data_IF_568344894017
#
_entry.id   IF_568344894017
#
_cell.length_a   1.000
_cell.length_b   1.000
_cell.length_c   1.000
_cell.angle_alpha   90.00
_cell.angle_beta   90.00
_cell.angle_gamma   90.00
#
_symmetry.space_group_name_H-M   'P 1'
#
loop_
_entity.id
_entity.type
_entity.pdbx_description
1 polymer ?
#
# COMPACT_ATOMS: atom_id res chain seq x y z
N UNK A 1 5.88 5.22 -14.75
CA UNK A 1 5.58 3.97 -14.02
C UNK A 1 4.15 4.34 -15.01
N UNK A 2 3.95 3.22 -15.86
CA UNK A 2 2.24 3.18 -16.23
C UNK A 2 1.32 3.66 -14.77
N UNK A 3 -0.05 4.33 -15.44
CA UNK A 3 -0.87 4.79 -14.17
C UNK A 3 -1.69 3.29 -13.69
N UNK A 4 -1.55 3.14 -12.81
CA UNK A 4 -2.54 1.82 -11.89
C UNK A 4 -4.00 1.80 -12.58
N UNK A 5 -4.60 2.90 -13.18
CA UNK A 5 -5.68 3.06 -13.25
C UNK A 5 -5.83 2.75 -14.69
N UNK A 6 -5.09 2.51 -15.36
CA UNK A 6 -4.97 2.13 -16.31
C UNK A 6 -5.45 0.73 -16.66
N UNK A 7 -4.97 -0.41 -15.77
CA UNK A 7 -5.12 -1.54 -15.71
C UNK A 7 -7.01 -1.98 -16.27
N UNK A 8 -7.42 -3.13 -16.74
CA UNK A 8 -8.65 -3.03 -16.97
C UNK A 8 -8.85 -3.27 -15.37
N UNK A 9 -10.69 -2.54 -15.55
CA UNK A 9 -10.92 -2.19 -14.42
C UNK A 9 -10.49 -1.51 -13.51
N UNK A 10 -9.79 -0.70 -13.79
CA UNK A 10 -8.93 -0.20 -12.41
C UNK A 10 -8.16 -1.12 -11.54
N UNK A 11 -7.65 -2.59 -12.28
CA UNK A 11 -6.96 -3.33 -11.22
C UNK A 11 -7.69 -3.99 -10.09
N UNK A 12 -7.28 -4.69 -9.41
CA UNK A 12 -7.50 -5.63 -7.93
C UNK A 12 -7.87 -4.68 -7.27
N UNK A 13 -9.45 -5.41 -6.83
CA UNK A 13 -10.13 -4.60 -5.93
C UNK A 13 -9.21 -4.60 -4.22
N UNK A 14 -8.76 -3.55 -3.50
CA UNK A 14 -8.42 -3.52 -2.02
C UNK A 14 -10.19 -3.98 -1.26
N UNK A 15 -9.64 -4.95 -0.66
CA UNK A 15 -10.91 -5.99 0.65
C UNK A 15 -10.51 -5.18 1.55
N UNK A 16 -11.38 -3.66 1.57
CA UNK A 16 -11.59 -2.91 3.10
C UNK A 16 -12.59 -3.32 3.01
N UNK A 17 -14.20 -3.95 2.74
CA UNK A 17 -15.07 -4.32 3.07
C UNK A 17 -15.54 -5.88 3.65
N UNK A 18 -14.28 -6.66 3.09
CA UNK A 18 -14.35 -8.08 3.27
C UNK A 18 -14.85 -8.34 5.06
N UNK A 19 -15.48 -9.31 5.19
CA UNK A 19 -15.42 -9.61 6.70
C UNK A 19 -14.58 -9.49 7.44
N UNK A 20 -13.38 -10.68 7.00
CA UNK A 20 -11.96 -11.07 7.46
C UNK A 20 -11.64 -10.00 7.73
N UNK A 21 -11.10 -9.15 6.76
CA UNK A 21 -10.37 -7.74 7.30
C UNK A 21 -10.95 -7.20 8.29
N UNK A 22 -12.47 -6.58 8.71
CA UNK A 22 -13.39 -5.85 9.40
C UNK A 22 -12.95 -7.16 10.54
N UNK A 23 -12.84 -8.25 10.66
CA UNK A 23 -12.98 -8.92 11.67
C UNK A 23 -11.59 -8.89 11.99
N UNK A 24 -10.78 -8.22 11.54
CA UNK A 24 -9.12 -8.51 12.18
C UNK A 24 -8.62 -7.07 12.61
N UNK A 25 -9.33 -6.08 11.81
CA UNK A 25 -9.26 -4.64 12.04
C UNK A 25 -9.83 -4.68 13.57
N UNK A 26 -11.01 -4.90 13.86
CA UNK A 26 -11.92 -4.96 14.94
C UNK A 26 -10.91 -5.51 16.05
N UNK A 27 -10.11 -6.52 15.97
CA UNK A 27 -9.35 -7.31 17.18
C UNK A 27 -8.13 -6.35 17.53
N UNK A 28 -7.59 -5.96 16.19
CA UNK A 28 -6.11 -5.17 16.26
C UNK A 28 -6.71 -3.76 17.36
N UNK A 29 -7.57 -3.30 16.69
CA UNK A 29 -8.27 -1.88 17.42
C UNK A 29 -8.54 -2.36 18.86
N UNK A 30 -9.31 -3.48 19.17
CA UNK A 30 -9.47 -4.04 20.95
C UNK A 30 -7.99 -4.01 21.74
N UNK A 31 -7.23 -4.52 20.39
CA UNK A 31 -5.25 -4.32 21.06
C UNK A 31 -4.75 -3.17 21.73
N UNK A 32 -5.14 -2.47 20.57
CA UNK A 32 -4.79 -1.19 20.68
C UNK A 32 -5.39 -0.30 21.57
N UNK A 33 -6.24 -0.45 21.83
CA UNK A 33 -7.15 0.14 22.81
C UNK A 33 -6.66 -0.34 24.29
N UNK A 34 -6.22 -1.79 24.56
CA UNK A 34 -5.58 -2.00 26.01
C UNK A 34 -4.47 -1.56 26.24
N UNK A 35 -3.29 -0.98 25.01
CA UNK A 35 -2.68 -0.25 24.81
C UNK A 35 -2.54 0.97 25.11
N UNK A 36 -3.46 1.81 25.48
CA UNK A 36 -3.63 2.97 25.48
C UNK A 36 -4.11 3.48 24.24
N UNK A 37 -3.87 3.45 22.73
CA UNK A 37 -4.37 4.19 22.00
C UNK A 37 -5.76 3.54 21.20
N UNK A 38 -6.14 4.42 20.77
CA UNK A 38 -7.77 4.49 20.55
C UNK A 38 -7.82 4.84 18.84
N UNK A 39 -7.91 3.36 18.14
CA UNK A 39 -7.98 3.89 17.13
C UNK A 39 -9.03 2.88 16.00
N UNK A 40 -9.68 3.55 15.23
CA UNK A 40 -10.76 2.17 14.92
C UNK A 40 -10.54 1.62 13.71
N UNK A 41 -9.40 2.28 12.75
CA UNK A 41 -8.19 1.16 12.11
C UNK A 41 -7.32 1.56 11.81
N UNK A 42 -6.13 0.67 11.70
CA UNK A 42 -4.70 1.42 11.13
C UNK A 42 -4.65 2.39 10.71
N UNK A 43 -5.16 2.84 9.74
CA UNK A 43 -5.51 3.83 8.92
C UNK A 43 -5.18 5.45 9.47
N UNK A 44 -6.45 5.17 10.90
CA UNK A 44 -6.60 6.40 11.58
C UNK A 44 -5.18 6.54 12.87
N UNK A 45 -4.61 5.38 12.72
CA UNK A 45 -3.29 5.13 13.76
C UNK A 45 -2.17 6.12 13.26
N UNK A 46 -1.96 5.48 11.23
CA UNK A 46 -1.35 6.50 10.83
C UNK A 46 -1.43 8.06 10.40
N UNK A 47 -2.43 8.06 10.58
CA UNK A 47 -3.02 9.38 10.04
C UNK A 47 -3.08 10.83 11.60
N UNK A 48 -2.19 10.18 12.79
CA UNK A 48 -2.72 10.56 13.76
C UNK A 48 -1.31 11.86 13.45
N UNK A 49 -2.17 13.35 13.68
CA UNK A 49 -1.02 14.55 13.75
C UNK A 49 -0.37 14.57 14.49
N UNK A 50 -0.55 13.93 15.71
CA UNK A 50 0.48 14.53 16.89
C UNK A 50 1.87 13.35 17.05
N UNK A 51 2.00 12.90 16.13
CA UNK A 51 3.26 11.61 15.85
C UNK A 51 3.88 12.15 14.69
N UNK A 52 3.51 12.27 13.87
CA UNK A 52 4.30 12.98 12.65
C UNK A 52 5.51 13.39 13.44
N UNK A 53 6.74 12.67 12.45
CA UNK A 53 8.40 12.92 12.60
C UNK A 53 8.67 14.35 12.51
N UNK A 54 9.45 15.00 13.68
CA UNK A 54 10.35 16.36 13.48
C UNK A 54 11.32 16.04 12.35
N UNK A 55 10.75 16.25 11.21
CA UNK A 55 12.08 16.76 10.15
C UNK A 55 12.72 17.57 9.87
N UNK A 56 13.76 17.91 10.48
CA UNK A 56 15.08 19.04 9.83
C UNK A 56 15.74 18.93 8.66
N UNK A 57 16.26 19.94 8.26
CA UNK A 57 17.39 20.00 6.68
C UNK A 57 18.53 21.27 7.48
N UNK A 58 19.61 20.58 7.12
CA UNK A 58 21.02 21.45 7.66
C UNK A 58 21.93 21.11 6.86
N UNK A 59 22.34 21.92 5.41
CA UNK A 59 23.37 21.72 5.07
C UNK A 59 23.10 20.74 3.69
N UNK A 60 21.63 20.72 3.24
CA UNK A 60 21.18 19.54 2.45
C UNK A 60 21.10 18.39 3.21
N UNK A 61 21.26 17.93 4.73
CA UNK A 61 21.22 16.88 5.08
C UNK A 61 19.68 16.66 5.79
N UNK A 62 18.80 16.09 5.48
CA UNK A 62 17.43 15.66 6.44
C UNK A 62 18.05 14.48 7.54
N UNK A 63 17.51 14.85 8.98
CA UNK A 63 17.51 14.47 10.38
C UNK A 63 15.65 14.51 10.33
N UNK A 64 15.46 13.08 10.84
CA UNK A 64 14.07 13.12 11.48
C UNK A 64 14.19 12.39 13.13
N UNK A 65 13.70 13.23 13.53
CA UNK A 65 13.38 13.23 15.37
C UNK A 65 12.39 12.74 15.59
N UNK A 66 11.93 10.72 15.73
CA UNK A 66 10.92 10.21 16.46
C UNK A 66 10.49 10.80 18.00
N UNK A 67 9.42 10.88 18.37
CA UNK A 67 8.94 11.37 19.60
C UNK A 67 8.90 10.09 20.10
N UNK A 68 9.47 9.97 22.28
CA UNK A 68 8.63 8.55 23.01
C UNK A 68 7.63 8.37 22.58
N UNK A 69 6.39 8.48 22.31
CA UNK A 69 4.86 8.66 22.15
C UNK A 69 4.70 7.79 20.74
N UNK A 70 5.61 8.27 19.69
CA UNK A 70 5.62 7.75 18.37
C UNK A 70 6.06 6.51 18.39
N UNK A 71 7.02 6.11 18.90
CA UNK A 71 7.67 4.99 19.17
C UNK A 71 7.01 3.69 20.08
N UNK A 72 6.72 4.52 21.02
CA UNK A 72 5.86 3.83 22.10
C UNK A 72 4.42 3.30 21.18
N UNK A 73 3.46 4.08 20.44
CA UNK A 73 2.67 4.06 19.64
C UNK A 73 3.18 2.55 18.59
N UNK A 74 4.36 3.10 17.93
CA UNK A 74 4.65 1.94 16.49
C UNK A 74 5.08 0.62 17.18
N UNK A 75 5.69 0.56 18.16
CA UNK A 75 6.00 -0.54 19.46
C UNK A 75 4.75 -1.66 19.60
N UNK A 76 3.80 -0.94 19.59
CA UNK A 76 2.30 -1.40 20.24
C UNK A 76 1.41 -1.60 19.33
N UNK A 77 1.66 -0.70 17.77
CA UNK A 77 0.88 -1.63 16.52
C UNK A 77 1.97 -2.89 15.82
N UNK A 78 2.64 -2.57 16.34
CA UNK A 78 3.51 -3.90 15.60
C UNK A 78 3.09 -4.90 16.36
N UNK A 79 2.82 -5.47 18.17
CA UNK A 79 3.31 -6.22 19.18
C UNK A 79 1.39 -6.54 18.76
N UNK A 80 0.58 -5.42 18.33
CA UNK A 80 -1.20 -5.84 18.21
C UNK A 80 -1.22 -6.57 17.00
N UNK A 81 -0.63 -6.04 15.59
CA UNK A 81 -0.52 -6.60 14.61
C UNK A 81 0.15 -8.23 14.21
N UNK A 82 0.98 -8.53 15.05
CA UNK A 82 1.57 -9.84 15.51
C UNK A 82 0.56 -10.60 16.24
N UNK A 83 -0.19 -10.30 17.51
CA UNK A 83 -0.74 -10.84 18.32
C UNK A 83 -2.31 -11.30 17.55
N UNK A 84 -3.03 -10.62 16.69
CA UNK A 84 -4.14 -10.59 16.13
C UNK A 84 -4.17 -11.29 14.40
N UNK A 85 -2.86 -11.96 14.34
CA UNK A 85 -2.19 -12.39 13.28
C UNK A 85 -2.74 -10.81 11.75
N UNK A 86 -2.85 -9.87 12.03
CA UNK A 86 -3.45 -8.93 11.20
C UNK A 86 -2.71 -8.91 9.83
N UNK A 87 -1.55 -9.00 9.89
CA UNK A 87 -0.69 -9.00 8.26
C UNK A 87 -1.35 -10.44 7.33
N UNK A 88 -0.84 -11.28 8.41
CA UNK A 88 -1.16 -12.58 7.47
C UNK A 88 -2.27 -12.73 7.31
N UNK A 89 -3.53 -12.40 7.47
CA UNK A 89 -4.80 -12.48 7.29
C UNK A 89 -5.19 -11.55 6.42
N UNK A 90 -4.91 -10.46 6.74
CA UNK A 90 -5.34 -9.19 5.63
C UNK A 90 -4.35 -9.30 3.62
N UNK A 91 -2.73 -10.16 4.63
CA UNK A 91 -1.92 -10.23 2.58
C UNK A 91 -2.87 -11.87 2.51
N UNK A 92 -3.37 -12.62 2.64
CA UNK A 92 -4.11 -13.81 2.52
C UNK A 92 -5.37 -13.87 1.92
N UNK A 93 -6.20 -12.65 2.56
CA UNK A 93 -7.34 -11.66 1.55
C UNK A 93 -6.86 -11.20 0.31
N UNK A 94 -5.97 -10.08 0.37
CA UNK A 94 -5.55 -9.10 -0.58
C UNK A 94 -4.91 -9.84 -1.44
N UNK A 95 -4.23 -11.27 -1.27
CA UNK A 95 -3.64 -12.07 -2.50
C UNK A 95 -5.27 -12.99 -3.17
N UNK A 96 -5.73 -13.66 -2.28
CA UNK A 96 -7.24 -14.24 -3.10
C UNK A 96 -7.83 -13.16 -4.13
N UNK A 97 -8.32 -11.82 -3.91
CA UNK A 97 -8.77 -10.71 -4.53
C UNK A 97 -7.63 -10.39 -6.01
N UNK A 98 -6.13 -10.29 -5.49
CA UNK A 98 -5.55 -10.41 -6.69
C UNK A 98 -5.57 -11.28 -7.73
N UNK A 99 -5.72 -12.76 -7.05
CA UNK A 99 -5.44 -13.77 -8.51
C UNK A 99 -7.13 -14.00 -8.97
N UNK A 100 -8.03 -13.82 -8.30
CA UNK A 100 -9.63 -13.45 -8.99
C UNK A 100 -9.27 -12.54 -10.18
N UNK A 101 -8.72 -11.67 -9.72
CA UNK A 101 -8.70 -10.36 -10.66
C UNK A 101 -7.84 -11.24 -12.01
N UNK A 102 -6.77 -11.37 -11.52
CA UNK A 102 -5.61 -11.90 -12.46
C UNK A 102 -6.29 -12.86 -13.38
N UNK A 103 -7.11 -13.92 -13.08
CA UNK A 103 -8.03 -14.85 -13.61
C UNK A 103 -9.26 -14.87 -14.68
N UNK A 104 -9.55 -13.45 -14.01
CA UNK A 104 -10.58 -13.05 -14.66
C UNK A 104 -10.14 -12.33 -15.61
N UNK A 105 -9.31 -11.29 -15.71
CA UNK A 105 -8.70 -10.50 -16.69
C UNK A 105 -7.61 -10.75 -17.92
N UNK A 106 -7.26 -12.20 -17.38
CA UNK A 106 -5.76 -12.41 -18.21
C UNK A 106 -5.73 -12.35 -19.79
N UNK A 107 -7.13 -12.38 -21.00
CA UNK A 107 -6.92 -11.91 -21.81
C UNK A 107 -6.60 -10.59 -22.03
N UNK A 108 -7.37 -9.46 -21.11
CA UNK A 108 -7.20 -8.03 -21.09
C UNK A 108 -6.32 -7.38 -20.97
N UNK A 109 -5.58 -8.54 -19.70
CA UNK A 109 -4.34 -8.20 -19.57
C UNK A 109 -2.91 -8.26 -20.25
N UNK A 110 -3.48 -9.04 -21.55
CA UNK A 110 -2.21 -9.83 -22.66
C UNK A 110 -2.59 -8.18 -22.90
N UNK A 111 -3.40 -8.19 -23.20
CA UNK A 111 -3.37 -6.98 -24.70
C UNK A 111 -2.90 -6.03 -24.17
N UNK A 112 -3.25 -5.77 -22.95
CA UNK A 112 -3.24 -4.21 -22.20
C UNK A 112 -1.16 -4.08 -22.25
N UNK A 113 -0.61 -5.45 -21.91
CA UNK A 113 0.72 -5.73 -21.89
C UNK A 113 1.15 -5.60 -23.45
N UNK A 114 0.65 -5.74 -24.22
CA UNK A 114 0.74 -5.96 -25.99
C UNK A 114 0.96 -4.24 -26.08
N UNK A 115 0.08 -3.81 -25.88
CA UNK A 115 0.16 -2.24 -25.62
C UNK A 115 1.07 -1.03 -25.30
N UNK A 116 1.39 -1.62 -24.05
CA UNK A 116 2.50 -0.79 -23.47
C UNK A 116 3.88 -1.50 -24.10
N UNK A 117 4.12 -2.28 -24.70
CA UNK A 117 5.34 -2.77 -25.44
C UNK A 117 5.51 -1.94 -26.87
N UNK A 118 4.51 -2.13 -27.69
CA UNK A 118 3.87 -1.52 -28.82
C UNK A 118 4.37 0.39 -29.09
N UNK A 119 3.72 0.63 -28.18
CA UNK A 119 4.45 2.28 -27.73
C UNK A 119 5.50 2.25 -27.03
N UNK A 120 6.28 1.41 -26.17
CA UNK A 120 7.89 1.12 -25.82
C UNK A 120 8.80 1.45 -27.44
N UNK A 121 8.47 0.54 -27.73
CA UNK A 121 9.28 0.33 -28.92
C UNK A 121 8.97 1.21 -30.39
N UNK A 122 8.06 1.99 -30.58
CA UNK A 122 7.36 3.27 -31.20
C UNK A 122 8.67 4.25 -30.45
N UNK A 123 8.51 4.19 -29.58
CA UNK A 123 9.21 5.46 -29.19
C UNK A 123 10.56 5.54 -29.22
N UNK A 124 11.23 4.40 -29.09
CA UNK A 124 12.12 3.93 -29.48
C UNK A 124 12.55 4.06 -30.81
N UNK A 125 12.04 4.06 -31.80
CA UNK A 125 12.11 4.41 -32.88
C UNK A 125 12.38 5.39 -33.15
N UNK A 126 11.37 6.36 -32.75
CA UNK A 126 11.54 7.55 -32.94
C UNK A 126 12.71 8.66 -32.71
N UNK A 127 12.89 8.13 -31.63
CA UNK A 127 14.14 8.28 -30.43
C UNK A 127 15.51 8.43 -31.57
N UNK A 128 15.71 6.89 -32.04
CA UNK A 128 16.93 6.49 -32.69
C UNK A 128 16.85 7.43 -33.97
N UNK A 129 15.31 7.92 -34.86
CA UNK A 129 15.87 8.61 -35.52
C UNK A 129 16.14 9.87 -35.86
N UNK A 130 15.76 10.44 -34.72
CA UNK A 130 16.05 11.61 -34.16
C UNK A 130 17.82 11.99 -34.02
N UNK A 131 18.08 10.80 -33.52
CA UNK A 131 19.59 11.01 -33.32
C UNK A 131 20.42 10.73 -34.42
N UNK A 132 20.17 10.67 -35.23
CA UNK A 132 20.86 10.04 -36.87
C UNK A 132 20.80 11.48 -37.42
N UNK A 133 20.04 12.31 -37.03
CA UNK A 133 19.89 14.06 -37.79
C UNK A 133 20.68 15.20 -36.85
#
# INVERSE_FOLDING_TARGET
>A
MPDPKALPDHGPQIPTDDPRILKVTAAWSACMKSKGFTYSNPQDALDNPQLIPKTSERNGVISVQHSADELKQASADVACKLSTNMVGISLAVQSAYDTRYVEGHTQALREYSQRIESRVREAARISNEEAKD
#
